data_IF_543844485514
#
_entry.id   IF_543844485514
#
_cell.length_a   1.000
_cell.length_b   1.000
_cell.length_c   1.000
_cell.angle_alpha   90.00
_cell.angle_beta   90.00
_cell.angle_gamma   90.00
#
_symmetry.space_group_name_H-M   'P 1'
#
loop_
_entity.id
_entity.type
_entity.pdbx_description
1 polymer ?
#
# COMPACT_ATOMS: atom_id res chain seq x y z
N UNK A 1 -3.08 -3.39 40.38
CA UNK A 1 -2.77 -4.75 40.75
C UNK A 1 -4.35 -5.32 39.13
N UNK A 2 -3.50 -5.87 37.68
CA UNK A 2 -2.27 -5.85 37.49
C UNK A 2 -2.03 -5.21 36.11
N UNK A 3 -1.06 -4.68 35.78
CA UNK A 3 0.17 -4.80 35.12
C UNK A 3 -0.06 -5.99 34.08
N UNK A 4 -0.76 -6.00 33.54
CA UNK A 4 -0.24 -7.35 32.32
C UNK A 4 0.81 -7.24 31.70
N UNK A 5 2.35 -7.52 32.04
CA UNK A 5 3.47 -7.41 31.50
C UNK A 5 3.23 -8.67 30.68
N UNK A 6 3.30 -8.30 29.14
CA UNK A 6 3.16 -8.85 28.03
C UNK A 6 4.17 -9.92 27.73
N UNK A 7 4.66 -11.17 28.75
CA UNK A 7 5.22 -12.38 28.54
C UNK A 7 4.85 -12.55 27.35
N UNK A 8 6.34 -12.55 26.45
CA UNK A 8 6.57 -12.95 24.83
C UNK A 8 5.63 -14.87 24.69
N UNK A 9 4.19 -14.43 24.42
CA UNK A 9 3.78 -15.23 24.28
C UNK A 9 3.76 -16.12 22.87
N UNK A 10 4.05 -17.45 22.64
CA UNK A 10 4.45 -18.45 21.69
C UNK A 10 3.24 -18.74 20.91
N UNK A 11 3.12 -18.65 20.13
CA UNK A 11 1.97 -19.31 19.00
C UNK A 11 2.70 -20.62 18.48
N UNK A 12 1.61 -21.79 18.16
CA UNK A 12 2.34 -22.96 17.63
C UNK A 12 1.45 -23.15 16.38
N UNK A 13 2.14 -22.48 14.83
CA UNK A 13 1.85 -22.84 13.60
C UNK A 13 2.24 -23.62 12.94
N UNK A 14 1.01 -24.37 12.41
CA UNK A 14 1.51 -26.10 11.64
C UNK A 14 1.06 -25.67 10.34
N UNK A 15 1.80 -25.58 9.27
CA UNK A 15 2.05 -25.75 7.90
C UNK A 15 1.39 -26.74 7.38
N UNK A 16 0.96 -26.69 5.64
CA UNK A 16 0.00 -27.82 5.38
C UNK A 16 0.77 -28.92 4.97
N UNK A 17 2.27 -29.06 5.04
CA UNK A 17 2.89 -30.49 5.43
C UNK A 17 3.23 -30.79 6.63
N UNK A 18 2.56 -30.06 7.67
CA UNK A 18 2.45 -30.53 8.92
C UNK A 18 3.57 -30.52 9.96
N UNK A 19 4.92 -29.18 9.38
CA UNK A 19 5.73 -28.92 9.90
C UNK A 19 5.14 -27.97 10.95
N UNK A 20 5.69 -28.36 12.18
CA UNK A 20 5.02 -26.66 13.32
C UNK A 20 6.33 -25.72 13.45
N UNK A 21 5.74 -24.51 13.39
CA UNK A 21 6.72 -23.22 13.64
C UNK A 21 6.22 -22.79 15.05
N UNK A 22 7.13 -22.30 15.97
CA UNK A 22 7.13 -21.63 17.12
C UNK A 22 6.97 -20.14 17.09
N UNK A 23 6.11 -19.25 16.98
CA UNK A 23 6.46 -17.93 16.87
C UNK A 23 5.76 -16.67 17.90
N UNK A 24 6.44 -16.33 17.80
CA UNK A 24 6.02 -15.06 18.91
C UNK A 24 4.69 -14.39 18.38
N UNK A 25 3.80 -13.74 19.81
CA UNK A 25 2.72 -13.45 19.46
C UNK A 25 2.50 -12.20 18.78
N UNK A 26 3.58 -11.18 18.93
CA UNK A 26 3.68 -9.93 18.36
C UNK A 26 4.56 -10.17 16.70
N UNK A 27 4.69 -11.04 16.74
CA UNK A 27 5.00 -11.29 15.17
C UNK A 27 4.29 -12.00 14.19
N UNK A 28 3.67 -13.20 14.65
CA UNK A 28 2.35 -13.73 14.11
C UNK A 28 1.24 -12.70 14.20
N UNK A 29 0.75 -11.66 14.99
CA UNK A 29 0.01 -10.67 14.57
C UNK A 29 -0.11 -9.95 13.57
N UNK A 30 1.08 -9.71 12.97
CA UNK A 30 1.39 -9.18 11.67
C UNK A 30 0.32 -9.46 10.31
N UNK A 31 0.26 -10.79 10.71
CA UNK A 31 -1.18 -11.53 10.02
C UNK A 31 -2.68 -11.15 10.62
N UNK A 32 -3.23 -10.47 10.09
CA UNK A 32 -4.39 -10.14 10.49
C UNK A 32 -5.44 -11.52 10.22
N UNK A 33 -5.16 -12.24 10.15
CA UNK A 33 -5.95 -13.97 9.75
C UNK A 33 -5.41 -14.44 11.64
N UNK A 34 -4.44 -14.34 11.86
CA UNK A 34 -3.64 -15.08 13.15
C UNK A 34 -4.55 -14.10 14.28
N UNK A 35 -4.00 -12.35 14.02
CA UNK A 35 -4.64 -11.72 15.21
C UNK A 35 -5.89 -11.99 15.24
N UNK A 36 -6.74 -11.90 14.17
CA UNK A 36 -8.53 -12.56 14.50
C UNK A 36 -8.70 -13.68 15.49
N UNK A 37 -7.51 -14.61 14.92
CA UNK A 37 -7.86 -15.63 15.32
C UNK A 37 -7.30 -16.03 17.25
N UNK A 38 -6.42 -15.07 17.32
CA UNK A 38 -6.13 -14.96 19.13
C UNK A 38 -6.89 -13.98 19.50
N UNK A 39 -7.77 -13.04 19.04
CA UNK A 39 -8.51 -11.95 19.58
C UNK A 39 -9.81 -12.30 20.05
N UNK A 40 -10.15 -13.18 18.71
CA UNK A 40 -11.54 -14.62 18.99
C UNK A 40 -11.53 -15.17 20.80
N UNK A 41 -10.26 -15.10 20.99
CA UNK A 41 -9.92 -15.79 22.54
C UNK A 41 -10.07 -16.81 22.42
N UNK A 42 -9.66 -17.87 21.25
CA UNK A 42 -9.63 -18.85 20.91
C UNK A 42 -8.42 -19.80 21.74
N UNK A 43 -8.79 -20.51 22.40
CA UNK A 43 -7.34 -21.50 23.04
C UNK A 43 -6.94 -22.39 22.16
N UNK A 44 -6.39 -22.35 20.71
CA UNK A 44 -6.02 -23.20 19.59
C UNK A 44 -4.98 -23.40 20.35
N UNK A 45 -4.24 -24.97 20.39
CA UNK A 45 -3.23 -25.54 20.86
C UNK A 45 -2.17 -25.44 20.06
N UNK A 46 -2.44 -25.33 18.41
CA UNK A 46 -2.16 -24.84 17.74
C UNK A 46 -2.89 -24.39 16.46
N UNK A 47 -2.59 -23.52 15.46
CA UNK A 47 -2.93 -23.50 14.57
C UNK A 47 -2.52 -23.55 13.26
N UNK A 48 -3.47 -24.14 12.20
CA UNK A 48 -3.40 -25.03 11.13
C UNK A 48 -3.32 -24.45 9.87
N UNK A 49 -2.27 -23.54 9.31
CA UNK A 49 -2.17 -23.31 7.95
C UNK A 49 -2.47 -23.91 6.79
N UNK A 50 -3.35 -24.64 6.55
CA UNK A 50 -3.55 -25.52 5.29
C UNK A 50 -3.67 -25.11 3.66
N UNK A 51 -3.05 -24.16 3.52
CA UNK A 51 -2.68 -23.81 2.41
C UNK A 51 -1.22 -23.29 2.13
N UNK A 52 -0.63 -22.96 3.16
CA UNK A 52 1.13 -22.64 2.66
C UNK A 52 1.81 -23.72 3.62
N UNK A 53 2.28 -24.02 2.64
CA UNK A 53 3.92 -25.09 2.65
C UNK A 53 5.16 -24.04 3.32
N UNK A 54 5.69 -25.47 4.52
CA UNK A 54 6.83 -24.98 5.72
C UNK A 54 7.92 -23.86 4.69
N UNK A 55 8.29 -23.95 3.91
CA UNK A 55 9.38 -23.31 3.20
C UNK A 55 8.63 -22.12 3.11
N UNK A 56 7.62 -21.79 2.46
CA UNK A 56 6.74 -20.18 1.93
C UNK A 56 6.69 -19.98 3.58
N UNK A 57 6.28 -20.74 4.58
CA UNK A 57 5.53 -20.36 6.00
C UNK A 57 7.19 -19.70 6.69
N UNK A 58 8.07 -20.13 6.20
CA UNK A 58 9.77 -19.62 7.31
C UNK A 58 9.70 -18.32 6.54
N UNK A 59 9.80 -18.02 5.23
CA UNK A 59 9.91 -16.81 4.92
C UNK A 59 9.00 -15.60 4.93
N UNK A 60 7.97 -15.87 5.30
CA UNK A 60 6.64 -15.61 6.07
C UNK A 60 7.04 -14.71 7.07
N UNK A 61 7.56 -15.76 7.75
CA UNK A 61 8.06 -15.00 9.38
C UNK A 61 9.45 -14.56 9.83
N UNK A 62 10.21 -14.75 8.81
CA UNK A 62 11.15 -13.96 8.72
C UNK A 62 11.29 -12.79 7.96
N UNK A 63 9.86 -12.39 7.18
CA UNK A 63 9.65 -11.14 7.01
C UNK A 63 8.81 -10.24 8.56
N UNK A 64 7.66 -11.02 8.72
CA UNK A 64 6.87 -10.76 10.09
C UNK A 64 8.29 -10.15 11.12
N UNK A 65 9.51 -10.79 11.34
CA UNK A 65 10.64 -11.09 12.79
C UNK A 65 11.11 -9.12 12.15
N UNK A 66 11.85 -9.31 10.43
CA UNK A 66 12.02 -8.21 10.53
C UNK A 66 11.60 -6.82 10.32
N UNK A 67 10.24 -7.30 10.05
CA UNK A 67 9.59 -5.58 10.00
C UNK A 67 8.73 -5.31 11.53
N UNK A 68 9.08 -6.43 12.77
CA UNK A 68 8.40 -6.09 13.89
C UNK A 68 9.64 -5.23 14.73
N UNK A 69 11.01 -6.12 14.27
CA UNK A 69 12.04 -5.57 14.93
C UNK A 69 12.63 -4.01 14.21
N UNK A 70 12.47 -3.47 12.60
CA UNK A 70 12.31 -2.29 12.63
C UNK A 70 11.48 -1.43 13.41
N UNK A 71 10.06 -1.49 13.65
CA UNK A 71 9.71 -0.71 14.61
C UNK A 71 9.82 -0.57 15.67
N UNK A 72 10.26 -1.54 16.71
CA UNK A 72 11.01 -1.62 17.51
C UNK A 72 12.60 -0.55 18.35
N UNK A 73 13.28 -0.73 16.93
CA UNK A 73 14.49 0.22 16.96
C UNK A 73 14.56 1.14 16.50
N UNK A 74 13.25 1.84 16.12
CA UNK A 74 12.56 2.87 15.49
C UNK A 74 12.19 4.08 16.73
N UNK A 75 10.96 2.76 17.46
CA UNK A 75 9.73 3.49 18.50
C UNK A 75 10.71 3.20 19.45
N UNK A 76 11.79 3.79 20.22
CA UNK A 76 12.51 4.08 20.97
C UNK A 76 12.38 5.61 21.52
N UNK A 77 11.54 6.36 21.18
CA UNK A 77 11.44 7.82 21.68
C UNK A 77 9.30 7.55 20.76
N UNK A 78 8.67 7.24 22.22
CA UNK A 78 6.94 7.64 22.85
C UNK A 78 6.41 8.28 21.88
N UNK A 79 5.65 8.47 20.98
CA UNK A 79 3.96 9.28 20.69
C UNK A 79 3.05 7.95 19.97
N UNK A 80 2.31 7.56 21.26
CA UNK A 80 1.64 6.49 21.19
C UNK A 80 -0.27 7.79 20.73
N UNK A 81 0.73 9.01 20.99
CA UNK A 81 -0.31 10.19 20.65
C UNK A 81 -0.53 11.09 19.18
N UNK A 82 0.48 10.81 18.44
CA UNK A 82 0.43 11.22 17.53
C UNK A 82 0.14 10.13 16.07
N UNK A 83 -0.15 9.06 16.37
CA UNK A 83 -0.22 8.20 15.29
C UNK A 83 -1.96 7.96 15.00
N UNK A 84 -2.26 8.51 16.48
CA UNK A 84 -4.04 8.64 16.96
C UNK A 84 -4.32 9.64 16.03
N UNK A 85 -3.47 11.35 15.67
CA UNK A 85 -3.78 12.21 15.49
C UNK A 85 -3.50 12.26 14.16
N UNK A 86 -2.73 11.70 13.74
CA UNK A 86 -2.41 11.02 12.13
C UNK A 86 -4.01 10.00 11.50
N UNK A 87 -4.37 9.38 12.05
CA UNK A 87 -5.52 8.56 11.81
C UNK A 87 -6.74 9.07 11.81
N UNK A 88 -6.69 10.22 12.70
CA UNK A 88 -7.86 11.14 12.86
C UNK A 88 -7.91 12.17 11.71
N UNK A 89 -6.81 12.47 11.36
CA UNK A 89 -6.97 13.58 9.96
C UNK A 89 -7.38 13.06 9.02
N UNK A 90 -6.93 11.60 8.38
CA UNK A 90 -7.19 11.14 7.44
C UNK A 90 -8.91 10.99 7.09
N UNK A 91 -9.84 11.12 8.46
CA UNK A 91 -11.41 10.86 8.12
C UNK A 91 -11.85 12.14 8.40
N UNK A 92 -11.57 13.82 8.10
CA UNK A 92 -11.84 14.84 7.98
C UNK A 92 -12.33 15.17 6.96
N UNK A 93 -10.53 14.60 5.66
CA UNK A 93 -10.74 15.28 4.30
C UNK A 93 -12.07 14.88 3.71
N UNK A 94 -12.66 13.56 3.61
CA UNK A 94 -13.33 12.80 2.79
C UNK A 94 -14.75 13.32 3.13
N UNK A 95 -15.18 14.56 3.49
CA UNK A 95 -17.08 15.07 3.94
C UNK A 95 -17.10 16.39 3.30
N UNK A 96 -16.83 16.86 2.37
CA UNK A 96 -18.04 17.65 2.33
C UNK A 96 -18.74 17.56 0.56
N UNK A 97 -19.88 16.89 1.16
CA UNK A 97 -21.35 17.31 1.01
C UNK A 97 -22.34 17.21 1.90
N UNK A 98 -22.87 18.44 2.33
CA UNK A 98 -23.61 18.56 3.36
C UNK A 98 -24.76 17.97 2.73
N UNK A 99 -25.75 17.82 3.68
CA UNK A 99 -27.13 17.41 3.55
C UNK A 99 -27.74 18.70 3.82
N UNK A 100 -28.62 18.79 3.03
CA UNK A 100 -29.81 19.99 3.75
C UNK A 100 -30.85 19.97 2.38
N UNK A 101 -32.40 19.57 3.28
CA UNK A 101 -33.30 19.01 3.23
C UNK A 101 -34.58 20.15 2.90
N UNK A 102 -35.68 20.29 2.23
CA UNK A 102 -36.35 21.19 1.90
C UNK A 102 -36.46 22.14 0.74
N UNK A 103 -36.92 22.02 -0.18
CA UNK A 103 -38.46 22.18 -1.03
C UNK A 103 -38.42 23.66 -1.71
N UNK A 104 -38.83 23.58 -2.77
CA UNK A 104 -39.56 24.58 -3.63
C UNK A 104 -39.17 24.26 -5.29
N UNK A 105 -40.30 23.26 -5.81
CA UNK A 105 -41.46 23.65 -6.88
C UNK A 105 -40.98 24.77 -8.38
N UNK A 106 -41.59 23.95 -9.21
CA UNK A 106 -42.42 24.65 -10.55
C UNK A 106 -41.41 25.31 -11.51
N UNK A 107 -41.02 25.62 -12.60
CA UNK A 107 -42.38 25.11 -13.76
C UNK A 107 -41.17 25.30 -15.12
N UNK A 108 -42.24 24.87 -16.23
CA UNK A 108 -41.85 24.62 -17.26
C UNK A 108 -41.52 26.24 -17.95
N UNK A 109 -40.92 26.15 -19.34
CA UNK A 109 -40.97 26.78 -20.33
C UNK A 109 -39.81 27.52 -20.72
N UNK A 110 -39.19 27.26 -22.60
CA UNK A 110 -39.00 28.16 -23.50
C UNK A 110 -37.51 28.84 -23.50
N UNK A 111 -36.92 27.83 -24.34
CA UNK A 111 -36.89 28.03 -26.12
C UNK A 111 -35.69 29.49 -26.02
N UNK A 112 -34.71 29.25 -27.26
CA UNK A 112 -34.20 30.04 -27.93
C UNK A 112 -32.73 30.90 -27.52
N UNK A 113 -32.06 30.79 -28.17
CA UNK A 113 -31.17 31.22 -29.34
C UNK A 113 -29.92 32.19 -28.73
N UNK A 114 -28.89 31.51 -29.96
CA UNK A 114 -27.78 32.26 -30.48
C UNK A 114 -27.17 33.29 -29.99
N UNK A 115 -25.75 33.10 -29.96
CA UNK A 115 -24.84 34.49 -30.78
C UNK A 115 -23.61 34.01 -29.97
N UNK A 116 -22.36 33.62 -30.26
CA UNK A 116 -21.72 34.08 -31.17
C UNK A 116 -20.69 35.29 -30.72
N UNK A 117 -19.28 35.18 -30.85
CA UNK A 117 -18.23 35.83 -31.34
C UNK A 117 -17.62 36.75 -30.05
N UNK A 118 -16.77 37.13 -29.34
CA UNK A 118 -15.19 37.24 -29.98
C UNK A 118 -14.78 38.20 -29.02
N UNK A 119 -13.18 38.06 -29.05
CA UNK A 119 -12.46 39.26 -28.11
C UNK A 119 -12.58 40.47 -27.34
N UNK A 120 -12.18 40.48 -26.18
CA UNK A 120 -10.67 41.61 -26.60
C UNK A 120 -9.91 41.44 -25.13
N UNK A 121 -8.94 41.28 -25.42
CA UNK A 121 -7.76 41.56 -23.89
C UNK A 121 -7.67 42.92 -24.42
N UNK A 122 -7.80 43.56 -22.95
CA UNK A 122 -7.29 45.25 -22.70
C UNK A 122 -6.85 45.14 -21.27
N UNK A 123 -5.34 45.36 -21.22
CA UNK A 123 -4.80 45.50 -20.41
C UNK A 123 -4.88 46.98 -19.08
N UNK A 124 -5.09 46.68 -18.06
CA UNK A 124 -4.67 48.21 -17.68
C UNK A 124 -3.63 48.19 -16.35
N UNK A 125 -2.37 48.85 -17.22
CA UNK A 125 -1.78 49.00 -15.62
C UNK A 125 -2.52 50.26 -14.86
N UNK A 126 -2.35 49.95 -13.35
CA UNK A 126 -2.67 51.49 -12.70
C UNK A 126 -1.04 51.58 -11.84
N UNK A 127 -0.38 51.49 -11.46
CA UNK A 127 0.48 52.07 -10.42
C UNK A 127 -0.12 52.59 -9.36
N UNK A 128 -0.12 51.90 -8.26
CA UNK A 128 -0.45 52.08 -6.90
C UNK A 128 0.24 51.46 -5.70
N UNK A 129 1.21 52.60 -5.25
CA UNK A 129 2.21 52.35 -4.34
C UNK A 129 1.47 52.52 -2.87
N UNK A 130 2.00 51.01 -2.35
CA UNK A 130 2.37 51.44 -0.72
C UNK A 130 1.27 51.83 0.38
N UNK A 131 1.03 50.00 1.13
CA UNK A 131 0.89 50.27 2.60
C UNK A 131 0.70 48.62 2.79
N UNK A 132 1.02 48.58 4.29
CA UNK A 132 1.14 47.39 4.96
C UNK A 132 1.78 46.07 4.19
N UNK A 133 2.97 45.63 4.52
CA UNK A 133 3.20 44.36 4.33
C UNK A 133 3.35 43.95 5.94
N UNK A 134 1.47 42.79 5.83
CA UNK A 134 1.71 42.21 6.56
C UNK A 134 2.32 40.74 5.88
N UNK A 135 3.46 40.65 6.42
CA UNK A 135 4.41 39.44 5.68
C UNK A 135 3.66 38.23 6.53
N UNK A 136 3.27 37.44 6.12
CA UNK A 136 3.07 36.33 6.56
C UNK A 136 3.73 35.13 6.66
N UNK A 137 4.19 34.97 8.05
CA UNK A 137 5.25 34.58 8.10
C UNK A 137 4.92 32.92 7.31
N UNK A 138 5.14 32.52 6.07
CA UNK A 138 5.45 31.18 5.61
C UNK A 138 6.72 30.68 6.97
N UNK A 139 6.21 30.54 7.64
CA UNK A 139 6.87 29.43 8.51
C UNK A 139 7.46 28.46 7.81
N UNK A 140 8.78 29.06 7.60
CA UNK A 140 9.86 28.00 6.91
C UNK A 140 10.32 26.89 7.78
N UNK A 141 9.01 26.22 8.22
CA UNK A 141 10.06 25.27 8.76
C UNK A 141 10.94 24.42 8.66
N UNK A 142 12.31 24.81 8.95
CA UNK A 142 13.68 24.08 8.73
C UNK A 142 12.99 22.86 9.67
N UNK A 143 12.60 21.72 9.25
CA UNK A 143 12.61 20.66 9.85
C UNK A 143 14.59 20.20 10.05
N UNK A 144 14.59 20.21 11.40
CA UNK A 144 15.75 19.60 11.79
C UNK A 144 15.93 17.80 11.14
N UNK A 145 16.62 17.42 9.73
CA UNK A 145 16.79 16.14 9.74
C UNK A 145 18.05 15.41 11.17
N UNK A 146 16.82 15.58 12.05
CA UNK A 146 17.51 14.02 12.72
C UNK A 146 16.88 12.57 12.71
N UNK A 147 16.07 12.58 12.00
CA UNK A 147 16.91 11.26 11.46
C UNK A 147 17.89 10.24 10.58
N UNK A 148 18.63 9.41 10.92
CA UNK A 148 19.85 8.83 10.39
C UNK A 148 18.94 8.28 9.33
N UNK A 149 18.96 8.74 7.73
CA UNK A 149 18.27 8.04 6.69
C UNK A 149 19.33 6.51 6.04
N UNK A 150 19.92 5.98 7.08
CA UNK A 150 20.47 5.09 7.35
C UNK A 150 19.74 3.71 7.24
N UNK A 151 18.70 3.56 8.43
CA UNK A 151 17.77 2.49 8.70
C UNK A 151 16.69 1.86 7.84
N UNK A 152 16.05 3.23 6.96
CA UNK A 152 14.53 2.90 5.59
C UNK A 152 16.11 2.69 4.48
N UNK A 153 16.65 3.07 4.45
CA UNK A 153 17.53 2.35 2.87
C UNK A 153 18.15 0.81 3.22
N UNK A 154 18.42 0.79 4.84
CA UNK A 154 18.63 -0.56 5.49
C UNK A 154 17.19 -1.70 4.84
N UNK A 155 16.77 -1.41 5.22
CA UNK A 155 15.40 -2.05 5.02
C UNK A 155 14.92 -2.50 3.56
N UNK A 156 14.63 -1.21 2.98
CA UNK A 156 14.40 -1.39 1.51
C UNK A 156 15.29 -2.47 0.66
N UNK A 157 16.76 -2.45 0.88
CA UNK A 157 17.37 -3.08 0.57
C UNK A 157 17.51 -4.29 1.05
N UNK A 158 17.12 -4.91 2.49
CA UNK A 158 17.13 -6.31 3.02
C UNK A 158 15.59 -6.55 1.92
N UNK A 159 14.69 -5.93 2.15
CA UNK A 159 13.17 -6.62 1.70
C UNK A 159 13.40 -6.86 -0.28
N UNK A 160 14.10 -5.52 -1.02
CA UNK A 160 15.01 -6.05 -2.65
C UNK A 160 15.18 -7.19 -2.29
N UNK A 161 16.19 -7.48 -1.83
CA UNK A 161 16.88 -9.14 -1.56
C UNK A 161 16.32 -10.46 -0.86
N UNK A 162 15.18 -9.80 -0.52
CA UNK A 162 14.07 -10.81 0.45
C UNK A 162 13.52 -11.60 -0.74
N UNK A 163 12.83 -10.34 -2.02
CA UNK A 163 11.94 -11.06 -2.85
C UNK A 163 12.42 -11.28 -4.36
N UNK A 164 13.82 -11.17 -4.02
CA UNK A 164 14.72 -11.81 -5.44
C UNK A 164 15.04 -13.23 -5.22
N UNK A 165 13.99 -13.92 -5.33
CA UNK A 165 14.03 -15.35 -5.37
C UNK A 165 13.80 -15.69 -6.71
N UNK A 166 13.56 -17.25 -7.03
CA UNK A 166 12.54 -17.94 -7.90
C UNK A 166 11.21 -17.49 -8.10
N UNK A 167 10.86 -17.60 -9.87
CA UNK A 167 9.38 -17.26 -9.90
C UNK A 167 8.21 -17.93 -9.44
N UNK A 168 8.48 -19.07 -8.80
CA UNK A 168 7.91 -20.17 -8.13
C UNK A 168 7.92 -19.80 -6.45
N UNK A 169 8.88 -19.41 -6.05
CA UNK A 169 8.74 -18.75 -4.98
C UNK A 169 8.55 -17.83 -4.80
N UNK A 170 8.49 -16.89 -5.57
CA UNK A 170 7.61 -15.26 -5.03
C UNK A 170 5.97 -15.74 -5.90
N UNK A 171 5.77 -16.47 -6.40
CA UNK A 171 3.92 -16.76 -6.44
C UNK A 171 3.63 -17.33 -5.39
N UNK A 172 4.45 -18.79 -4.82
CA UNK A 172 4.44 -19.18 -3.35
C UNK A 172 4.00 -17.58 -2.23
N UNK A 173 5.24 -17.11 -2.27
CA UNK A 173 4.88 -15.70 -1.33
C UNK A 173 3.79 -14.89 -1.39
N UNK A 174 3.49 -14.72 -2.88
CA UNK A 174 2.27 -13.94 -3.46
C UNK A 174 0.75 -14.82 -2.86
N UNK A 175 0.60 -15.92 -2.90
CA UNK A 175 -0.14 -16.78 -2.30
C UNK A 175 -0.61 -16.45 -1.00
N UNK A 176 0.52 -16.80 0.02
CA UNK A 176 0.41 -17.11 1.12
C UNK A 176 0.88 -15.45 1.99
N UNK A 177 0.87 -14.01 1.11
CA UNK A 177 0.69 -13.17 1.65
C UNK A 177 -0.52 -12.85 1.93
N UNK A 178 -1.31 -12.89 0.36
CA UNK A 178 -2.75 -12.89 0.49
C UNK A 178 -3.49 -13.75 1.21
N UNK A 179 -3.58 -14.81 1.85
CA UNK A 179 -3.40 -16.03 2.23
C UNK A 179 -3.93 -15.28 3.91
N UNK A 180 -2.59 -14.99 4.39
CA UNK A 180 -2.35 -14.70 5.53
C UNK A 180 -2.94 -13.24 5.96
N UNK A 181 -3.08 -12.39 5.20
CA UNK A 181 -3.72 -10.94 4.86
C UNK A 181 -2.17 -10.25 5.52
N UNK A 182 -1.39 -10.03 4.99
CA UNK A 182 -0.07 -9.28 5.12
C UNK A 182 0.24 -8.27 4.07
N UNK A 183 -0.35 -6.90 4.48
CA UNK A 183 -0.29 -6.23 3.23
C UNK A 183 1.13 -5.63 2.92
N UNK A 184 2.12 -5.74 4.18
CA UNK A 184 3.32 -5.25 3.49
C UNK A 184 3.96 -5.89 2.63
N UNK A 185 3.94 -7.10 3.12
CA UNK A 185 4.63 -8.19 2.25
C UNK A 185 3.89 -8.40 0.65
N UNK A 186 2.78 -8.26 0.93
CA UNK A 186 1.72 -8.83 -0.20
C UNK A 186 2.23 -7.15 -1.41
N UNK A 187 2.38 -6.04 -1.49
CA UNK A 187 2.20 -4.99 -2.08
C UNK A 187 4.22 -5.22 -2.27
N UNK A 188 5.16 -5.68 -1.72
CA UNK A 188 6.21 -5.69 -1.97
C UNK A 188 6.58 -7.05 -2.51
N UNK A 189 5.69 -8.25 -2.50
CA UNK A 189 6.02 -8.87 -3.64
C UNK A 189 5.19 -8.42 -5.16
N UNK A 190 4.00 -7.88 -4.83
CA UNK A 190 3.29 -7.43 -6.34
C UNK A 190 4.54 -5.99 -7.10
N UNK A 191 5.02 -5.22 -6.34
CA UNK A 191 5.90 -4.34 -6.80
C UNK A 191 6.74 -5.32 -7.34
N UNK A 192 7.85 -6.31 -6.89
CA UNK A 192 8.62 -7.22 -7.68
C UNK A 192 8.00 -8.09 -8.92
N UNK A 193 6.66 -8.40 -8.72
CA UNK A 193 6.16 -8.81 -9.89
C UNK A 193 5.96 -7.84 -11.17
N UNK A 194 5.84 -6.44 -10.72
CA UNK A 194 5.89 -5.38 -11.69
C UNK A 194 7.15 -5.17 -12.28
N UNK A 195 8.15 -5.06 -11.78
CA UNK A 195 9.62 -4.37 -11.83
C UNK A 195 10.05 -6.13 -12.85
N UNK A 196 9.53 -7.46 -12.53
CA UNK A 196 9.24 -8.33 -13.47
C UNK A 196 9.00 -7.99 -14.80
N UNK A 197 7.91 -7.71 -15.08
CA UNK A 197 7.14 -7.50 -16.01
C UNK A 197 8.22 -6.32 -17.17
N UNK A 198 8.31 -5.24 -16.17
CA UNK A 198 8.97 -4.37 -16.91
C UNK A 198 10.07 -4.39 -17.44
N UNK A 199 10.60 -5.37 -16.88
CA UNK A 199 11.86 -6.02 -17.32
C UNK A 199 11.95 -6.67 -18.61
N UNK A 200 11.05 -7.14 -18.69
CA UNK A 200 10.57 -7.78 -20.00
C UNK A 200 10.45 -7.01 -21.57
N UNK A 201 11.21 -7.42 -22.20
CA UNK A 201 10.89 -6.55 -23.80
C UNK A 201 10.05 -5.87 -24.87
N UNK A 202 9.12 -7.65 -24.41
CA UNK A 202 8.46 -7.86 -25.20
C UNK A 202 7.35 -8.40 -24.68
N UNK A 203 5.96 -8.60 -25.41
CA UNK A 203 5.22 -9.45 -24.89
C UNK A 203 5.09 -11.14 -25.05
N UNK A 204 6.21 -11.34 -25.96
CA UNK A 204 6.56 -12.90 -26.24
C UNK A 204 7.28 -13.50 -24.89
N UNK A 205 7.89 -12.27 -24.03
CA UNK A 205 9.14 -12.18 -23.44
C UNK A 205 8.34 -12.59 -21.84
N UNK A 206 7.34 -11.54 -21.89
CA UNK A 206 6.16 -11.44 -20.68
C UNK A 206 5.25 -13.22 -21.15
N UNK A 207 5.17 -13.36 -22.14
CA UNK A 207 3.93 -14.58 -22.42
C UNK A 207 4.93 -16.06 -21.84
N UNK A 208 6.09 -16.10 -22.45
CA UNK A 208 7.64 -16.94 -22.20
C UNK A 208 7.37 -17.56 -20.31
N UNK A 209 8.01 -15.87 -19.86
CA UNK A 209 8.19 -15.78 -18.44
C UNK A 209 7.42 -16.17 -17.54
N UNK A 210 5.73 -16.00 -17.80
CA UNK A 210 4.41 -16.16 -17.12
C UNK A 210 3.91 -17.53 -17.53
N UNK A 211 4.75 -18.51 -18.48
CA UNK A 211 3.82 -19.43 -19.29
C UNK A 211 2.25 -18.82 -19.49
N UNK A 212 2.15 -17.99 -20.01
CA UNK A 212 0.79 -17.45 -20.69
C UNK A 212 0.81 -17.87 -22.44
N UNK A 213 0.02 -19.11 -22.67
CA UNK A 213 -0.75 -18.99 -23.78
C UNK A 213 -1.41 -17.52 -24.69
N UNK A 214 -0.91 -17.61 -25.93
CA UNK A 214 -1.66 -16.62 -26.51
C UNK A 214 -3.12 -17.05 -27.15
N UNK A 215 -4.16 -16.41 -26.91
CA UNK A 215 -5.26 -16.79 -27.49
C UNK A 215 -5.63 -15.95 -28.29
N UNK A 216 -5.00 -14.84 -28.53
CA UNK A 216 -5.02 -13.74 -30.17
C UNK A 216 -4.62 -14.76 -31.05
N UNK A 217 -5.31 -14.55 -32.56
CA UNK A 217 -4.99 -14.88 -33.60
C UNK A 217 -4.50 -13.81 -33.93
N UNK A 218 -3.12 -14.36 -35.17
CA UNK A 218 -1.97 -13.85 -35.90
C UNK A 218 -2.70 -12.05 -36.29
N UNK A 219 -4.10 -11.91 -36.94
CA UNK A 219 -4.52 -10.84 -37.14
C UNK A 219 -4.70 -9.95 -36.59
N UNK A 220 -5.35 -10.21 -34.97
CA UNK A 220 -5.48 -9.39 -33.69
C UNK A 220 -4.54 -8.97 -33.15
N UNK A 221 -3.23 -9.63 -33.17
CA UNK A 221 -2.06 -9.18 -32.77
C UNK A 221 -1.54 -8.22 -33.10
N UNK A 222 -1.48 -8.28 -34.90
CA UNK A 222 -1.29 -7.13 -35.75
C UNK A 222 -2.10 -5.79 -35.50
N UNK A 223 -3.31 -6.36 -35.65
CA UNK A 223 -4.28 -4.62 -34.99
C UNK A 223 -3.74 -4.27 -33.77
N UNK A 224 -3.29 -5.11 -32.92
CA UNK A 224 -3.51 -4.28 -31.77
C UNK A 224 -1.94 -3.77 -31.10
N UNK A 225 -0.82 -4.21 -32.49
CA UNK A 225 0.29 -3.72 -32.27
C UNK A 225 0.39 -1.79 -33.27
N UNK A 226 -0.84 -2.15 -33.99
CA UNK A 226 -0.48 -1.32 -34.48
C UNK A 226 -1.37 -0.05 -34.09
N UNK A 227 -2.72 -0.65 -33.21
CA UNK A 227 -3.21 0.31 -32.56
C UNK A 227 -2.04 0.91 -31.17
N UNK A 228 -1.57 0.17 -30.53
CA UNK A 228 -0.65 0.30 -29.63
C UNK A 228 0.95 1.13 -29.83
N UNK A 229 1.15 1.30 -31.56
CA UNK A 229 2.68 1.77 -31.61
C UNK A 229 2.63 3.51 -31.52
N UNK A 230 2.09 4.05 -30.77
CA UNK A 230 2.27 5.42 -30.05
C UNK A 230 2.61 5.29 -28.91
N UNK A 231 2.94 4.29 -28.45
CA UNK A 231 3.71 4.35 -26.62
C UNK A 231 5.34 3.91 -27.27
N UNK A 232 5.77 4.22 -27.90
CA UNK A 232 6.92 3.68 -28.13
C UNK A 232 7.56 5.02 -28.54
#
# INVERSE_FOLDING_TARGET
>A
MSSSNNSGKVLKLKSKDNQIFEVEESVAIQSELIKNVVEAGCDIGVIPLLTVHSKTLRNVIEWCQKHVDYVEENDSGSNEEEIKNWESEICEEGNNNGSDDEETKNWESEENNNGSDEEEAKNWESEGNNDGSNKEEVENWEWEENNDGSDEEELENWESKFVDVDKDSLYALLLAADYLSIDSLLERVIKQVADVIKQCRSVEEVRQTFGIKSDFTPEEEEEIREEISWID
#
